data_IF_153285803826
#
_entry.id   IF_153285803826
#
_cell.length_a   1.000
_cell.length_b   1.000
_cell.length_c   1.000
_cell.angle_alpha   90.00
_cell.angle_beta   90.00
_cell.angle_gamma   90.00
#
_symmetry.space_group_name_H-M   'P 1'
#
loop_
_entity.id
_entity.type
_entity.pdbx_description
1 polymer ?
#
# COMPACT_ATOMS: atom_id res chain seq x y z
N UNK A 1 6.11 -20.30 -36.47
CA UNK A 1 6.78 -18.91 -36.15
C UNK A 1 6.79 -18.96 -34.16
N UNK A 2 7.88 -19.01 -34.14
CA UNK A 2 8.38 -19.18 -32.56
C UNK A 2 7.59 -18.58 -31.43
N UNK A 3 7.00 -19.72 -30.97
CA UNK A 3 6.18 -19.90 -29.36
C UNK A 3 7.41 -19.45 -28.08
N UNK A 4 8.24 -19.29 -28.78
CA UNK A 4 9.74 -19.07 -27.36
C UNK A 4 9.95 -17.64 -27.47
N UNK A 5 9.50 -16.93 -28.37
CA UNK A 5 9.72 -15.25 -28.04
C UNK A 5 9.40 -14.56 -26.87
N UNK A 6 8.07 -15.51 -26.09
CA UNK A 6 7.62 -15.05 -25.10
C UNK A 6 8.43 -15.56 -23.62
N UNK A 7 9.54 -15.59 -23.53
CA UNK A 7 10.51 -16.14 -22.54
C UNK A 7 11.16 -15.04 -22.06
N UNK A 8 11.72 -13.80 -22.70
CA UNK A 8 12.73 -12.93 -22.41
C UNK A 8 11.99 -11.52 -22.64
N UNK A 9 10.60 -11.36 -22.92
CA UNK A 9 10.07 -10.18 -22.95
C UNK A 9 11.15 -9.28 -23.46
N UNK A 10 11.66 -9.50 -25.01
CA UNK A 10 12.65 -8.41 -26.04
C UNK A 10 11.87 -7.40 -26.10
N UNK A 11 12.37 -6.32 -26.36
CA UNK A 11 11.88 -5.14 -26.87
C UNK A 11 10.84 -5.33 -28.18
N UNK A 12 9.80 -4.92 -27.93
CA UNK A 12 8.92 -4.97 -28.93
C UNK A 12 9.26 -3.73 -30.23
N UNK A 13 9.08 -4.65 -31.34
CA UNK A 13 8.66 -3.84 -32.59
C UNK A 13 8.02 -2.27 -32.15
N UNK A 14 8.20 -1.54 -33.18
CA UNK A 14 8.27 0.23 -33.25
C UNK A 14 6.22 -0.11 -33.26
N UNK A 15 5.91 -0.93 -34.07
CA UNK A 15 4.60 -0.95 -34.56
C UNK A 15 3.25 -1.59 -33.31
N UNK A 16 4.13 -2.38 -32.66
CA UNK A 16 3.27 -3.19 -31.54
C UNK A 16 3.58 -2.70 -29.68
N UNK A 17 4.54 -1.57 -29.78
CA UNK A 17 4.40 -0.44 -28.42
C UNK A 17 3.15 -0.87 -27.69
N UNK A 18 1.96 -0.29 -28.76
CA UNK A 18 1.09 -0.24 -28.03
C UNK A 18 -0.15 -1.35 -27.72
N UNK A 19 0.58 -2.50 -28.18
CA UNK A 19 -0.29 -3.96 -28.29
C UNK A 19 -0.51 -4.00 -26.66
N UNK A 20 -1.30 -4.79 -26.07
CA UNK A 20 -1.74 -4.86 -25.05
C UNK A 20 -0.56 -5.90 -24.81
N UNK A 21 0.16 -5.79 -23.30
CA UNK A 21 0.54 -6.93 -22.52
C UNK A 21 -0.17 -8.40 -22.61
N UNK A 22 -0.19 -9.77 -23.58
CA UNK A 22 -0.72 -11.04 -23.06
C UNK A 22 -1.30 -11.25 -21.47
N UNK A 23 -0.35 -10.84 -20.43
CA UNK A 23 -0.65 -10.86 -19.14
C UNK A 23 -1.73 -9.46 -18.67
N UNK A 24 -1.61 -8.47 -19.46
CA UNK A 24 -3.38 -7.15 -18.91
C UNK A 24 -4.51 -7.52 -20.09
N UNK A 25 -4.55 -8.25 -21.10
CA UNK A 25 -5.48 -8.75 -21.90
C UNK A 25 -6.95 -8.96 -21.39
N UNK A 26 -7.11 -8.74 -19.88
CA UNK A 26 -8.56 -9.14 -19.09
C UNK A 26 -8.63 -7.45 -18.99
N UNK A 27 -7.34 -6.17 -18.93
CA UNK A 27 -7.61 -5.26 -18.24
C UNK A 27 -7.95 -4.40 -19.62
N UNK A 28 -9.02 -3.24 -19.03
CA UNK A 28 -9.36 -2.24 -19.87
C UNK A 28 -8.25 -1.01 -19.29
N UNK A 29 -7.59 -0.41 -20.45
CA UNK A 29 -6.73 0.79 -20.31
C UNK A 29 -7.47 1.61 -19.24
N UNK A 30 -8.13 2.26 -19.65
CA UNK A 30 -9.16 3.45 -18.97
C UNK A 30 -9.93 3.05 -17.93
N UNK A 31 -9.68 1.93 -17.29
CA UNK A 31 -9.84 1.48 -15.75
C UNK A 31 -8.69 1.12 -15.30
N UNK A 32 -7.85 1.44 -15.90
CA UNK A 32 -6.29 0.82 -15.28
C UNK A 32 -5.81 2.01 -15.08
N UNK A 33 -6.10 3.28 -15.69
CA UNK A 33 -5.73 4.51 -15.86
C UNK A 33 -6.35 5.34 -14.84
N UNK A 34 -8.01 5.17 -14.97
CA UNK A 34 -8.56 5.66 -13.43
C UNK A 34 -7.79 5.08 -12.00
N UNK A 35 -7.74 3.85 -11.95
CA UNK A 35 -7.40 3.21 -10.79
C UNK A 35 -6.22 4.19 -10.27
N UNK A 36 -5.32 4.07 -11.35
CA UNK A 36 -3.56 5.10 -10.91
C UNK A 36 -4.24 6.48 -10.54
N UNK A 37 -4.81 7.32 -11.00
CA UNK A 37 -5.59 8.50 -11.07
C UNK A 37 -5.83 9.01 -9.91
N UNK A 38 -6.61 7.74 -9.20
CA UNK A 38 -7.14 8.19 -7.44
C UNK A 38 -6.21 8.54 -7.06
N UNK A 39 -5.04 7.49 -7.13
CA UNK A 39 -3.86 8.03 -6.18
C UNK A 39 -3.30 9.19 -6.25
N UNK A 40 -4.00 9.57 -5.31
CA UNK A 40 -3.36 11.09 -5.30
C UNK A 40 -2.40 11.44 -3.35
N UNK A 41 -1.47 12.40 -3.84
CA UNK A 41 -0.55 13.09 -2.72
C UNK A 41 -1.32 14.25 -2.27
N UNK A 42 -0.97 14.23 -0.56
CA UNK A 42 -0.97 15.57 -0.17
C UNK A 42 -0.95 17.00 -1.12
N UNK A 43 -1.70 17.77 -1.09
CA UNK A 43 -1.05 19.37 -1.24
C UNK A 43 0.17 19.91 -1.27
N UNK A 44 0.19 19.51 0.22
CA UNK A 44 1.26 19.96 0.82
C UNK A 44 2.91 19.31 0.86
N UNK A 45 2.65 17.71 -0.19
CA UNK A 45 3.97 17.02 -0.04
C UNK A 45 4.98 17.69 -1.04
N UNK A 46 5.88 17.26 -1.00
CA UNK A 46 7.06 18.21 -1.46
C UNK A 46 7.47 18.70 -3.17
N UNK A 47 7.30 19.11 -4.12
CA UNK A 47 7.50 18.96 -5.25
C UNK A 47 8.17 17.71 -6.08
N UNK A 48 9.76 17.52 -5.30
CA UNK A 48 10.33 16.75 -5.78
C UNK A 48 10.21 15.14 -5.02
N UNK A 49 9.00 14.62 -4.64
CA UNK A 49 8.15 13.50 -3.89
C UNK A 49 7.23 13.54 -4.47
N UNK A 50 6.48 14.79 -5.40
CA UNK A 50 5.45 14.58 -6.06
C UNK A 50 5.73 14.44 -7.45
N UNK A 51 6.43 14.61 -8.14
CA UNK A 51 7.44 14.30 -9.85
C UNK A 51 8.00 12.49 -9.21
N UNK A 52 8.71 12.56 -8.54
CA UNK A 52 8.90 11.00 -8.35
C UNK A 52 7.59 10.06 -8.22
N UNK A 53 7.07 10.39 -8.05
CA UNK A 53 5.32 9.40 -7.54
C UNK A 53 4.84 9.54 -8.57
N UNK A 54 4.37 10.77 -9.38
CA UNK A 54 3.93 11.15 -11.10
C UNK A 54 4.92 10.05 -11.97
N UNK A 55 6.27 9.68 -12.11
CA UNK A 55 6.70 9.41 -12.70
C UNK A 55 6.62 7.36 -12.39
N UNK A 56 6.26 7.16 -10.95
CA UNK A 56 6.17 5.69 -11.08
C UNK A 56 4.74 5.45 -11.69
N UNK A 57 3.61 5.89 -11.08
CA UNK A 57 2.07 6.29 -11.92
C UNK A 57 2.32 6.08 -13.86
N UNK A 58 2.96 7.10 -13.96
CA UNK A 58 3.30 6.84 -15.71
C UNK A 58 3.95 5.85 -16.37
N UNK A 59 5.04 5.18 -14.75
CA UNK A 59 5.57 3.87 -15.60
C UNK A 59 4.65 2.71 -15.52
N UNK A 60 4.01 3.21 -14.00
CA UNK A 60 2.93 1.99 -14.29
C UNK A 60 1.90 1.68 -15.15
N UNK A 61 1.35 3.06 -15.65
CA UNK A 61 0.41 3.13 -17.03
C UNK A 61 0.85 2.29 -18.07
N UNK A 62 2.57 2.27 -18.55
CA UNK A 62 2.79 1.70 -20.00
C UNK A 62 3.25 0.29 -19.42
N UNK A 63 2.93 -0.14 -18.03
CA UNK A 63 2.95 -1.63 -17.92
C UNK A 63 1.41 -2.68 -18.15
N UNK A 64 0.36 -1.51 -18.76
CA UNK A 64 -0.29 -2.09 -19.71
C UNK A 64 -0.25 -2.75 -20.87
N UNK A 65 1.36 -2.17 -20.88
CA UNK A 65 1.77 -2.49 -22.65
C UNK A 65 2.68 -3.68 -22.51
N UNK A 66 3.52 -3.37 -21.23
CA UNK A 66 5.05 -4.05 -21.57
C UNK A 66 5.21 -4.25 -19.55
N UNK A 67 4.69 -5.45 -19.08
CA UNK A 67 4.65 -5.89 -17.73
C UNK A 67 6.01 -5.85 -17.04
N UNK A 68 6.83 -6.27 -17.55
CA UNK A 68 8.21 -6.14 -17.19
C UNK A 68 8.74 -4.60 -16.27
N UNK A 69 7.81 -3.44 -16.89
CA UNK A 69 7.96 -2.35 -16.67
C UNK A 69 7.39 -2.26 -14.75
N UNK A 70 6.71 -3.00 -14.39
CA UNK A 70 6.18 -3.13 -13.56
C UNK A 70 7.21 -2.91 -11.95
N UNK A 71 8.36 -3.66 -12.27
CA UNK A 71 9.28 -3.46 -10.78
C UNK A 71 9.68 -2.38 -11.39
N UNK A 72 10.11 -1.55 -12.27
CA UNK A 72 10.77 -0.16 -12.47
C UNK A 72 9.63 1.07 -11.80
N UNK A 73 8.12 0.87 -12.13
CA UNK A 73 7.31 1.59 -11.42
C UNK A 73 7.34 1.16 -9.73
N UNK A 74 7.51 0.26 -9.44
CA UNK A 74 7.79 0.30 -8.19
C UNK A 74 8.40 0.53 -7.12
N UNK A 75 9.93 0.82 -7.80
CA UNK A 75 11.00 0.80 -7.32
C UNK A 75 11.33 2.64 -7.27
N UNK A 76 10.72 3.13 -8.28
CA UNK A 76 10.66 4.54 -8.57
C UNK A 76 9.32 5.04 -7.06
N UNK A 77 8.28 4.30 -6.60
CA UNK A 77 7.63 4.83 -5.66
C UNK A 77 8.21 4.36 -4.22
N UNK A 78 8.58 3.02 -4.38
CA UNK A 78 9.60 4.02 -3.14
C UNK A 78 10.54 4.20 -2.75
N UNK A 79 10.96 4.84 -3.88
CA UNK A 79 12.16 6.49 -4.07
C UNK A 79 11.35 7.33 -3.60
N UNK A 80 9.72 7.68 -4.15
CA UNK A 80 9.23 8.48 -3.78
C UNK A 80 8.81 8.52 -2.19
N UNK A 81 8.56 7.33 -1.69
CA UNK A 81 7.97 7.11 -0.14
C UNK A 81 9.41 7.13 0.71
N UNK A 82 10.55 7.17 0.49
CA UNK A 82 11.80 7.01 1.19
C UNK A 82 12.42 8.39 1.09
N UNK A 83 12.00 9.27 -0.20
CA UNK A 83 12.65 10.70 -0.38
C UNK A 83 11.62 11.41 0.68
N UNK A 84 9.98 11.15 0.73
CA UNK A 84 9.12 11.41 1.61
C UNK A 84 9.41 11.98 3.24
N UNK A 85 9.57 10.14 3.84
CA UNK A 85 10.29 10.10 4.85
C UNK A 85 11.53 10.62 5.47
N UNK A 86 12.43 10.89 4.50
CA UNK A 86 13.92 11.76 4.52
C UNK A 86 13.29 12.82 4.84
N UNK A 87 12.35 13.58 4.18
CA UNK A 87 12.48 15.46 4.26
C UNK A 87 11.43 14.66 5.83
N UNK A 88 10.30 14.20 6.21
CA UNK A 88 9.57 14.74 7.19
C UNK A 88 10.68 14.04 8.66
N UNK A 89 11.53 13.55 8.30
CA UNK A 89 12.11 13.14 9.24
C UNK A 89 13.75 14.12 9.67
N UNK A 90 13.79 15.05 8.46
CA UNK A 90 14.52 15.92 8.58
C UNK A 90 13.77 17.34 9.52
N UNK A 91 12.41 17.65 9.52
CA UNK A 91 11.60 18.33 9.67
C UNK A 91 11.52 18.23 11.02
N UNK A 92 11.36 17.43 11.93
CA UNK A 92 10.77 16.59 12.91
C UNK A 92 12.10 15.87 14.02
N UNK A 93 13.28 15.81 13.29
CA UNK A 93 14.21 15.35 14.11
C UNK A 93 14.57 15.92 15.15
N UNK A 94 14.34 17.16 15.81
CA UNK A 94 14.84 17.59 16.79
C UNK A 94 13.34 17.34 17.89
N UNK A 95 12.33 16.26 17.99
CA UNK A 95 11.52 15.74 18.19
C UNK A 95 11.89 14.72 18.50
N UNK A 96 12.57 13.83 17.94
CA UNK A 96 12.55 12.23 17.97
C UNK A 96 13.96 11.79 18.71
N UNK A 97 13.67 10.97 19.24
CA UNK A 97 14.78 10.35 20.12
C UNK A 97 15.31 9.07 19.13
N UNK A 98 16.74 9.55 18.76
CA UNK A 98 17.94 8.93 17.97
C UNK A 98 18.65 8.61 17.85
N UNK A 99 19.62 7.70 18.33
CA UNK A 99 21.28 7.40 18.62
C UNK A 99 22.10 7.77 17.62
N UNK A 100 21.26 7.24 16.36
CA UNK A 100 21.95 7.29 14.81
C UNK A 100 20.98 7.82 13.80
N UNK A 101 21.37 8.34 12.45
CA UNK A 101 20.44 9.29 11.33
C UNK A 101 20.10 7.49 11.33
N UNK A 102 19.08 7.50 10.27
CA UNK A 102 18.87 6.40 10.09
C UNK A 102 19.29 6.18 8.44
N UNK A 103 19.72 5.23 7.83
CA UNK A 103 20.46 5.32 6.22
C UNK A 103 19.37 3.90 5.86
N UNK A 104 18.17 3.52 5.99
CA UNK A 104 17.63 2.57 5.00
C UNK A 104 16.35 3.17 5.06
N UNK A 105 15.45 2.81 3.89
CA UNK A 105 13.62 2.99 3.74
C UNK A 105 13.47 2.41 5.24
N UNK A 106 13.81 0.98 5.76
CA UNK A 106 13.47 -0.05 6.87
C UNK A 106 12.84 1.44 8.11
N UNK A 107 14.39 1.83 8.40
CA UNK A 107 14.72 2.43 9.51
C UNK A 107 13.52 4.16 9.84
N UNK A 108 13.33 4.29 8.54
CA UNK A 108 12.54 5.44 8.05
C UNK A 108 10.92 4.98 8.52
N UNK A 109 10.53 3.67 8.12
CA UNK A 109 9.28 3.36 7.88
C UNK A 109 9.13 3.02 9.69
N UNK A 110 9.66 2.33 10.19
CA UNK A 110 9.81 2.06 11.26
C UNK A 110 9.23 3.50 12.36
N UNK A 111 10.74 4.60 12.10
CA UNK A 111 10.18 5.84 12.56
C UNK A 111 9.01 6.37 12.35
N UNK A 112 8.29 6.08 11.08
CA UNK A 112 7.00 6.81 10.95
C UNK A 112 5.92 6.18 11.49
N UNK A 113 6.33 5.12 11.74
CA UNK A 113 5.16 4.10 12.46
C UNK A 113 5.05 4.67 14.11
N UNK A 114 6.38 5.10 14.38
CA UNK A 114 6.32 5.04 15.76
C UNK A 114 6.17 6.65 15.99
N UNK A 115 6.34 7.42 15.10
CA UNK A 115 5.84 9.21 15.15
C UNK A 115 4.40 9.20 14.65
N UNK A 116 3.87 8.25 14.39
CA UNK A 116 2.20 7.93 14.15
C UNK A 116 2.25 8.72 12.10
N UNK A 117 3.10 8.92 12.10
CA UNK A 117 2.72 9.88 10.32
C UNK A 117 2.30 8.52 9.53
N UNK A 118 2.66 7.72 9.74
CA UNK A 118 1.77 6.56 9.12
C UNK A 118 0.79 6.04 9.70
N UNK A 119 -0.21 5.29 9.34
CA UNK A 119 -1.19 4.63 10.57
C UNK A 119 -2.32 3.91 9.95
N UNK A 120 -3.20 3.22 10.85
CA UNK A 120 -3.84 1.84 10.33
C UNK A 120 -5.42 2.26 9.90
N UNK A 121 -5.73 3.78 10.08
CA UNK A 121 -7.07 4.67 9.62
C UNK A 121 -6.95 4.43 8.45
N UNK A 122 -5.97 4.75 7.66
CA UNK A 122 -5.69 5.23 5.93
C UNK A 122 -6.54 3.92 4.95
N UNK A 123 -6.37 2.74 5.91
CA UNK A 123 -6.77 1.56 5.34
C UNK A 123 -8.09 0.74 5.13
N UNK A 124 -9.06 1.28 4.26
CA UNK A 124 -9.94 1.23 4.13
C UNK A 124 -11.11 -0.60 3.41
N UNK A 125 -9.88 -1.32 3.20
CA UNK A 125 -10.54 -2.68 3.06
C UNK A 125 -10.26 -3.21 4.44
N UNK A 126 -9.50 -2.83 4.71
CA UNK A 126 -9.23 -3.01 6.64
C UNK A 126 -10.17 -3.00 7.29
N UNK A 127 -10.67 -1.31 7.28
CA UNK A 127 -11.93 -0.89 8.21
C UNK A 127 -13.00 -1.92 8.13
N UNK A 128 -13.26 -2.08 7.07
CA UNK A 128 -14.69 -3.77 6.59
C UNK A 128 -14.23 -4.61 8.11
N UNK A 129 -12.91 -5.43 7.85
CA UNK A 129 -12.53 -6.46 8.79
C UNK A 129 -12.79 -6.08 10.13
N UNK A 130 -12.01 -5.05 10.56
CA UNK A 130 -12.51 -4.30 11.69
C UNK A 130 -13.74 -4.21 12.26
N UNK A 131 -14.50 -3.66 11.52
CA UNK A 131 -16.32 -3.59 11.77
C UNK A 131 -16.93 -4.89 12.62
N UNK A 132 -16.07 -6.20 11.75
CA UNK A 132 -16.94 -7.47 11.18
C UNK A 132 -16.40 -8.06 12.41
N UNK A 133 -15.01 -7.93 12.74
CA UNK A 133 -14.54 -8.50 14.35
C UNK A 133 -14.77 -7.82 15.36
N UNK A 134 -15.51 -6.69 15.72
CA UNK A 134 -16.07 -5.55 16.10
C UNK A 134 -17.41 -6.61 16.74
N UNK A 135 -18.22 -6.51 15.75
CA UNK A 135 -19.89 -7.27 15.98
C UNK A 135 -19.54 -8.71 16.21
N UNK A 136 -18.54 -9.02 15.89
CA UNK A 136 -18.55 -10.72 16.36
C UNK A 136 -18.23 -11.08 17.51
N UNK A 137 -17.01 -9.93 18.51
CA UNK A 137 -16.91 -10.19 19.94
C UNK A 137 -17.97 -9.59 20.49
N UNK A 138 -19.19 -8.51 20.12
CA UNK A 138 -20.38 -8.10 20.60
C UNK A 138 -21.44 -9.05 20.98
N UNK A 139 -21.76 -9.66 19.73
CA UNK A 139 -22.73 -10.84 19.43
C UNK A 139 -22.22 -12.38 20.60
N UNK A 140 -20.15 -12.26 20.44
CA UNK A 140 -20.06 -13.16 21.48
C UNK A 140 -20.44 -13.18 22.64
N UNK A 141 -20.30 -11.52 23.32
CA UNK A 141 -20.36 -11.24 24.46
C UNK A 141 -21.94 -11.16 25.15
N UNK A 142 -22.69 -10.90 24.43
CA UNK A 142 -24.24 -11.04 24.04
C UNK A 142 -24.63 -12.36 24.46
N UNK A 143 -23.96 -12.92 23.95
CA UNK A 143 -24.61 -14.58 23.71
C UNK A 143 -23.62 -15.11 25.45
N UNK A 144 -22.75 -14.93 25.50
CA UNK A 144 -22.30 -15.43 27.25
C UNK A 144 -23.27 -14.52 28.12
N UNK A 145 -23.78 -13.24 28.63
CA UNK A 145 -24.13 -12.92 29.49
C UNK A 145 -25.53 -13.06 29.76
N UNK A 146 -26.08 -14.20 29.53
CA UNK A 146 -27.30 -15.14 29.68
C UNK A 146 -28.24 -14.23 29.52
N UNK A 147 -28.11 -12.95 28.60
CA UNK A 147 -28.96 -12.09 27.97
C UNK A 147 -30.12 -12.42 27.23
N UNK A 148 -30.02 -13.75 26.60
CA UNK A 148 -31.16 -14.17 25.91
C UNK A 148 -32.24 -14.89 26.41
N UNK A 149 -33.33 -14.08 26.93
CA UNK A 149 -34.84 -14.62 27.27
C UNK A 149 -35.23 -15.10 25.55
N UNK A 150 -35.99 -15.80 25.83
CA UNK A 150 -36.55 -16.97 24.88
C UNK A 150 -37.37 -15.73 23.97
N UNK A 151 -37.53 -15.59 22.83
CA UNK A 151 -38.49 -14.50 22.20
C UNK A 151 -37.71 -13.42 22.32
N UNK A 152 -37.15 -12.69 23.16
CA UNK A 152 -36.56 -11.59 22.72
C UNK A 152 -35.71 -10.77 22.10
N UNK A 153 -36.03 -10.45 21.18
CA UNK A 153 -34.33 -9.78 20.15
C UNK A 153 -33.62 -8.91 20.72
N UNK A 154 -32.37 -8.78 20.47
CA UNK A 154 -31.95 -8.38 21.97
C UNK A 154 -30.92 -7.13 20.26
N UNK A 155 -30.98 -6.31 19.94
CA UNK A 155 -29.98 -5.44 18.70
C UNK A 155 -28.79 -5.75 19.42
N UNK A 156 -27.72 -5.64 18.19
CA UNK A 156 -26.48 -6.27 18.77
C UNK A 156 -26.31 -4.50 18.73
N UNK A 157 -25.68 -3.94 19.51
CA UNK A 157 -24.78 -2.66 19.77
C UNK A 157 -24.16 -2.51 17.81
N UNK A 158 -24.09 -1.35 17.29
CA UNK A 158 -23.29 -1.21 16.40
C UNK A 158 -21.88 -0.67 16.65
N UNK A 159 -20.94 -1.45 16.13
CA UNK A 159 -19.69 -0.40 17.03
C UNK A 159 -19.71 0.81 16.64
N UNK A 160 -18.96 1.16 17.37
CA UNK A 160 -18.60 2.79 17.71
C UNK A 160 -17.12 3.27 16.45
N UNK A 161 -16.97 3.93 16.22
CA UNK A 161 -15.81 4.92 15.52
C UNK A 161 -14.49 4.43 16.12
N UNK A 162 -14.71 4.15 17.47
CA UNK A 162 -13.56 4.38 18.65
C UNK A 162 -12.97 2.63 18.64
N UNK A 163 -14.13 1.40 18.91
CA UNK A 163 -14.12 0.08 18.76
C UNK A 163 -13.62 -0.34 17.19
N UNK A 164 -13.97 0.45 15.97
CA UNK A 164 -13.10 0.28 14.91
C UNK A 164 -12.14 0.51 15.03
N UNK A 165 -11.32 1.65 15.22
CA UNK A 165 -10.14 2.31 15.24
C UNK A 165 -8.83 2.07 16.01
N UNK A 166 -9.77 1.10 17.20
CA UNK A 166 -8.76 0.21 17.98
C UNK A 166 -8.75 -1.14 18.01
N UNK A 167 -9.31 -1.55 16.95
CA UNK A 167 -9.44 -3.10 16.43
C UNK A 167 -8.36 -3.36 15.10
N UNK A 168 -8.23 -1.54 14.32
CA UNK A 168 -7.66 -1.28 13.29
C UNK A 168 -6.08 -1.30 14.26
N UNK A 169 -5.91 -0.32 14.47
CA UNK A 169 -4.68 -0.49 15.50
C UNK A 169 -4.12 -1.66 16.23
N UNK A 170 -5.09 -3.11 16.40
CA UNK A 170 -4.42 -3.94 16.98
C UNK A 170 -3.84 -5.22 15.89
N UNK A 171 -4.87 -4.60 14.79
CA UNK A 171 -4.53 -5.27 13.47
C UNK A 171 -2.72 -4.89 12.66
N UNK A 172 -2.38 -4.28 13.29
CA UNK A 172 -1.35 -3.77 12.60
C UNK A 172 -1.02 -3.69 11.44
N UNK A 173 -2.09 -2.87 10.77
CA UNK A 173 -2.28 -2.87 9.31
C UNK A 173 -1.35 -2.43 8.70
N UNK A 174 -0.59 -0.97 8.81
CA UNK A 174 0.18 0.13 8.69
C UNK A 174 1.75 -0.84 8.29
N UNK A 175 2.06 -1.30 9.79
CA UNK A 175 3.23 -2.41 9.58
C UNK A 175 3.54 -3.38 8.73
N UNK A 176 2.33 -4.40 8.55
CA UNK A 176 2.38 -5.42 7.61
C UNK A 176 2.71 -4.76 6.46
N UNK A 177 1.96 -3.55 5.80
CA UNK A 177 1.92 -3.41 4.49
C UNK A 177 3.69 -2.71 4.45
N UNK A 178 3.95 -2.25 5.15
CA UNK A 178 5.49 -1.69 5.73
C UNK A 178 6.77 -3.09 5.48
N UNK A 179 5.94 -4.20 5.93
CA UNK A 179 7.09 -5.17 6.01
C UNK A 179 7.06 -5.54 4.71
N UNK A 180 5.57 -6.06 4.13
CA UNK A 180 5.85 -6.45 2.66
C UNK A 180 6.52 -5.88 1.82
N UNK A 181 6.01 -4.70 1.43
CA UNK A 181 6.55 -3.77 0.74
C UNK A 181 8.12 -3.49 0.55
N UNK A 182 8.90 -3.54 2.06
CA UNK A 182 10.27 -3.95 2.35
C UNK A 182 11.15 -5.18 1.47
N UNK A 183 10.03 -6.16 2.11
CA UNK A 183 10.38 -7.63 1.20
C UNK A 183 10.42 -7.17 -0.64
N UNK A 184 9.22 -6.92 -0.87
CA UNK A 184 9.18 -6.77 -2.23
C UNK A 184 10.75 -5.75 -2.80
N UNK A 185 11.30 -4.32 -2.49
CA UNK A 185 12.33 -3.35 -2.55
C UNK A 185 13.27 -4.05 -2.65
N UNK A 186 13.14 -4.97 -1.41
CA UNK A 186 15.00 -5.71 -1.49
C UNK A 186 15.10 -6.79 -2.22
N UNK A 187 13.87 -7.19 -2.60
CA UNK A 187 14.28 -8.42 -3.59
C UNK A 187 14.31 -7.92 -5.05
N UNK A 188 13.51 -6.83 -5.39
CA UNK A 188 14.00 -5.54 -6.61
C UNK A 188 15.15 -5.16 -6.87
N UNK A 189 16.23 -5.30 -5.83
CA UNK A 189 17.27 -4.54 -5.97
C UNK A 189 18.07 -5.25 -5.56
N UNK A 190 18.42 -6.59 -5.20
CA UNK A 190 19.29 -7.33 -4.81
C UNK A 190 18.91 -8.52 -6.19
N UNK A 191 17.94 -8.90 -6.58
CA UNK A 191 18.00 -10.08 -7.91
C UNK A 191 18.76 -9.16 -9.32
N UNK A 192 18.80 -7.91 -8.90
CA UNK A 192 19.81 -7.38 -10.50
C UNK A 192 21.17 -7.15 -10.02
N UNK A 193 21.81 -7.97 -8.73
CA UNK A 193 23.37 -7.88 -8.68
C UNK A 193 23.41 -9.20 -8.61
N UNK A 194 23.35 -10.51 -9.37
CA UNK A 194 23.66 -11.88 -9.54
C UNK A 194 24.03 -12.08 -10.94
#
# INVERSE_FOLDING_TARGET
MDEHLNEIDSLKPLEEIFSVDPRNKHYDIKEWHLKLSEISLNANTPIEVKQLFENAKNIALFTYFSYRLHQSAETIAYSALEQALKMKFEQERGNINFEKKPRRLEHYMNIALEQGWITDEGYESSRNIAISRVEHRKISELMKSESLKEGVEIPVPEPSEIEVLEEMKSMRIAERHLHTGRHIRNSLVHEYSG
#
